data_IF_615732975888
#
_entry.id   IF_615732975888
#
_cell.length_a   1.000
_cell.length_b   1.000
_cell.length_c   1.000
_cell.angle_alpha   90.00
_cell.angle_beta   90.00
_cell.angle_gamma   90.00
#
_symmetry.space_group_name_H-M   'P 1'
#
loop_
_entity.id
_entity.type
_entity.pdbx_description
1 polymer ?
#
# COMPACT_ATOMS: atom_id res chain seq x y z
N UNK A 1 -22.90 -5.30 43.27
CA UNK A 1 -24.96 -5.22 43.09
C UNK A 1 -24.62 -4.17 41.95
N UNK A 2 -23.54 -4.29 40.89
CA UNK A 2 -23.78 -3.42 39.70
C UNK A 2 -24.22 -4.44 38.45
N UNK A 3 -24.11 -6.02 38.95
CA UNK A 3 -24.60 -6.95 38.02
C UNK A 3 -25.97 -7.04 37.72
N UNK A 4 -26.90 -6.58 37.72
CA UNK A 4 -28.07 -6.94 38.09
C UNK A 4 -29.14 -5.34 37.22
N UNK A 5 -28.12 -4.50 36.53
CA UNK A 5 -28.68 -3.26 35.80
C UNK A 5 -28.92 -4.22 34.56
N UNK A 6 -30.18 -4.57 34.04
CA UNK A 6 -30.22 -5.33 33.32
C UNK A 6 -30.02 -4.18 31.55
N UNK A 7 -29.06 -3.19 31.61
CA UNK A 7 -28.52 -2.36 31.02
C UNK A 7 -28.63 -2.62 29.27
N UNK A 8 -29.71 -2.27 28.37
CA UNK A 8 -29.52 -2.22 27.34
C UNK A 8 -28.57 -1.74 26.94
N UNK A 9 -27.41 -2.37 26.36
CA UNK A 9 -26.05 -1.41 25.59
C UNK A 9 -26.14 -1.30 24.39
N UNK A 10 -27.00 -1.82 23.54
CA UNK A 10 -27.44 -1.67 22.29
C UNK A 10 -27.81 -0.43 22.06
N UNK A 11 -28.88 -0.27 22.88
CA UNK A 11 -29.85 1.16 22.72
C UNK A 11 -28.97 2.38 22.98
N UNK A 12 -28.49 2.15 24.47
CA UNK A 12 -27.65 3.25 24.43
C UNK A 12 -26.41 3.49 23.21
N UNK A 13 -25.61 2.37 22.92
CA UNK A 13 -24.58 2.47 22.03
C UNK A 13 -25.48 3.21 20.86
N UNK A 14 -26.19 3.00 20.49
CA UNK A 14 -27.17 3.19 19.60
C UNK A 14 -27.49 4.87 19.91
N UNK A 15 -27.92 5.40 20.67
CA UNK A 15 -28.56 6.70 20.98
C UNK A 15 -26.76 7.51 21.18
N UNK A 16 -26.17 6.81 21.56
CA UNK A 16 -24.84 7.75 22.14
C UNK A 16 -24.25 7.77 20.91
N UNK A 17 -24.36 7.02 19.66
CA UNK A 17 -23.70 7.23 18.50
C UNK A 17 -24.11 8.72 17.54
N UNK A 18 -24.61 9.39 17.43
CA UNK A 18 -25.27 10.26 17.63
C UNK A 18 -24.81 11.60 18.20
N UNK A 19 -24.38 11.52 19.45
CA UNK A 19 -23.56 12.70 20.61
C UNK A 19 -22.13 12.56 20.31
N UNK A 20 -21.88 11.15 20.34
CA UNK A 20 -20.43 10.84 19.23
C UNK A 20 -19.85 11.49 18.38
N UNK A 21 -20.69 11.44 17.20
CA UNK A 21 -20.61 12.09 16.04
C UNK A 21 -20.30 13.60 16.24
N UNK A 22 -21.80 14.09 16.74
CA UNK A 22 -21.59 15.64 16.81
C UNK A 22 -20.03 16.09 17.59
N UNK A 23 -20.16 15.30 18.76
CA UNK A 23 -18.94 15.76 19.90
C UNK A 23 -17.03 15.63 19.28
N UNK A 24 -17.09 14.55 17.99
CA UNK A 24 -16.28 14.60 16.66
C UNK A 24 -16.09 15.84 16.70
N UNK A 25 -17.24 16.14 15.77
CA UNK A 25 -17.05 17.39 14.57
C UNK A 25 -16.76 18.93 15.42
N UNK A 26 -17.01 18.95 17.06
CA UNK A 26 -16.26 19.92 17.74
C UNK A 26 -15.15 19.90 18.37
N UNK A 27 -14.24 18.60 18.03
CA UNK A 27 -13.44 18.27 18.47
C UNK A 27 -13.43 18.30 20.23
N UNK A 28 -14.03 17.89 20.64
CA UNK A 28 -14.29 17.83 21.47
C UNK A 28 -13.78 16.76 23.24
N UNK A 29 -13.36 15.71 21.84
CA UNK A 29 -12.48 14.54 22.55
C UNK A 29 -11.31 14.62 22.25
N UNK A 30 -10.58 14.20 23.07
CA UNK A 30 -8.97 13.83 22.90
C UNK A 30 -8.92 12.68 22.46
N UNK A 31 -7.77 12.75 21.75
CA UNK A 31 -7.41 11.25 20.91
C UNK A 31 -7.56 9.99 21.98
N UNK A 32 -6.87 10.29 23.24
CA UNK A 32 -6.66 8.96 24.10
C UNK A 32 -8.01 8.40 24.05
N UNK A 33 -9.01 9.40 24.86
CA UNK A 33 -10.28 9.00 25.17
C UNK A 33 -11.19 8.25 23.87
N UNK A 34 -10.58 8.55 22.48
CA UNK A 34 -11.51 8.21 21.21
C UNK A 34 -10.74 6.52 21.02
N UNK A 35 -8.99 6.62 21.50
CA UNK A 35 -8.63 5.41 21.29
C UNK A 35 -9.23 4.18 22.72
N UNK A 36 -9.33 4.76 23.46
CA UNK A 36 -9.49 3.80 24.31
C UNK A 36 -11.38 3.14 23.95
N UNK A 37 -12.24 4.31 23.72
CA UNK A 37 -13.56 3.69 23.56
C UNK A 37 -13.44 2.80 22.54
N UNK A 38 -12.72 3.07 21.50
CA UNK A 38 -12.74 1.85 19.88
C UNK A 38 -11.67 0.44 20.49
N UNK A 39 -10.67 0.47 21.99
CA UNK A 39 -10.20 -0.35 21.80
C UNK A 39 -11.39 -1.68 22.80
N UNK A 40 -11.83 -0.87 23.80
CA UNK A 40 -12.99 -1.34 24.30
C UNK A 40 -14.53 -1.48 23.29
N UNK A 41 -14.52 -1.14 22.28
CA UNK A 41 -15.28 -1.67 21.19
C UNK A 41 -15.30 -3.02 20.01
N UNK A 42 -13.34 -3.21 20.22
CA UNK A 42 -12.76 -4.00 19.73
C UNK A 42 -13.30 -5.58 19.39
N UNK A 43 -14.38 -5.80 20.70
CA UNK A 43 -15.11 -7.20 20.53
C UNK A 43 -15.94 -7.07 19.29
N UNK A 44 -16.65 -5.85 19.27
CA UNK A 44 -17.83 -5.90 18.80
C UNK A 44 -18.55 -5.11 17.27
N UNK A 45 -18.39 -6.03 16.19
CA UNK A 45 -18.03 -5.93 14.90
C UNK A 45 -18.94 -4.58 14.80
N UNK A 46 -20.60 -4.80 15.29
CA UNK A 46 -21.22 -3.28 14.48
C UNK A 46 -20.88 -2.15 15.89
N UNK A 47 -20.47 -1.74 17.05
CA UNK A 47 -19.83 -0.90 17.41
C UNK A 47 -18.79 -0.56 16.90
N UNK A 48 -17.46 -1.11 16.46
CA UNK A 48 -16.39 -1.03 16.30
C UNK A 48 -16.36 -0.48 15.02
N UNK A 49 -17.06 -0.87 14.39
CA UNK A 49 -16.95 -0.01 12.71
C UNK A 49 -17.91 0.85 12.73
N UNK A 50 -18.51 1.43 14.02
CA UNK A 50 -19.63 2.33 13.47
C UNK A 50 -19.15 3.90 13.95
N UNK A 51 -18.47 3.43 15.41
CA UNK A 51 -17.41 4.25 15.55
C UNK A 51 -16.66 4.57 15.16
N UNK A 52 -15.30 3.92 14.62
CA UNK A 52 -14.50 3.84 13.53
C UNK A 52 -14.60 4.82 12.88
N UNK A 53 -15.63 4.30 12.01
CA UNK A 53 -16.09 5.17 10.23
C UNK A 53 -16.40 6.42 11.05
N UNK A 54 -17.49 6.52 12.08
CA UNK A 54 -17.86 8.55 12.60
C UNK A 54 -16.23 8.97 13.03
N UNK A 55 -15.70 8.23 13.59
CA UNK A 55 -13.93 9.53 13.78
C UNK A 55 -13.41 9.25 12.65
N UNK A 56 -13.23 8.64 11.41
CA UNK A 56 -12.63 8.24 10.32
C UNK A 56 -13.41 9.47 9.39
N UNK A 57 -14.48 9.88 9.22
CA UNK A 57 -15.35 10.37 8.51
C UNK A 57 -15.30 11.88 8.70
N UNK A 58 -14.78 12.49 10.37
CA UNK A 58 -14.71 13.77 10.58
C UNK A 58 -13.58 14.20 11.17
N UNK A 59 -11.98 13.46 10.95
CA UNK A 59 -10.91 13.91 11.25
C UNK A 59 -9.92 13.70 9.80
N UNK A 60 -8.94 13.96 10.25
CA UNK A 60 -8.17 13.48 8.80
C UNK A 60 -7.19 12.67 8.73
N UNK A 61 -6.32 12.25 7.52
CA UNK A 61 -6.21 10.87 7.30
C UNK A 61 -4.53 10.59 8.07
N UNK A 62 -4.30 12.13 8.32
CA UNK A 62 -3.27 11.63 9.90
C UNK A 62 -3.56 11.16 10.80
N UNK A 63 -4.71 11.87 11.56
CA UNK A 63 -5.64 11.21 12.21
C UNK A 63 -5.80 9.52 12.55
N UNK A 64 -6.34 9.29 11.57
CA UNK A 64 -7.16 7.70 11.31
C UNK A 64 -6.14 6.89 10.95
N UNK A 65 -4.51 7.19 10.71
CA UNK A 65 -3.04 6.83 10.49
C UNK A 65 -2.75 6.23 11.94
N UNK A 66 -2.70 7.44 12.84
CA UNK A 66 -1.75 7.45 14.00
C UNK A 66 -3.36 6.79 14.99
N UNK A 67 -4.44 6.59 14.46
CA UNK A 67 -5.32 5.67 15.57
C UNK A 67 -4.82 4.45 15.38
N UNK A 68 -4.78 3.57 14.02
CA UNK A 68 -4.44 2.56 13.66
C UNK A 68 -3.35 2.20 14.64
N UNK A 69 -2.22 3.17 14.35
CA UNK A 69 -1.01 2.96 14.88
C UNK A 69 -1.05 2.92 16.35
N UNK A 70 -1.89 3.67 16.93
CA UNK A 70 -2.22 3.61 18.19
C UNK A 70 -2.63 2.23 18.80
N UNK A 71 -3.45 1.54 17.95
CA UNK A 71 -4.71 0.26 18.77
C UNK A 71 -3.08 -0.64 18.03
N UNK A 72 -2.86 -0.54 17.04
CA UNK A 72 -1.88 -1.69 17.10
C UNK A 72 -0.59 -2.17 17.93
N UNK A 73 -0.05 -0.75 19.08
CA UNK A 73 0.94 -0.82 19.91
C UNK A 73 0.27 -1.37 21.16
N UNK A 74 -0.91 -1.31 21.42
CA UNK A 74 -1.37 -1.53 22.79
C UNK A 74 -1.83 -2.92 22.83
N UNK A 75 -2.28 -3.64 22.28
CA UNK A 75 -2.80 -4.97 22.32
C UNK A 75 -3.14 -5.77 21.02
N UNK A 76 -3.24 -6.65 20.75
CA UNK A 76 -3.46 -7.62 19.57
C UNK A 76 -4.91 -7.29 18.56
N UNK A 77 -4.36 -6.81 17.51
CA UNK A 77 -5.34 -6.31 16.39
C UNK A 77 -6.16 -7.44 16.12
N UNK A 78 -7.35 -7.51 16.84
CA UNK A 78 -8.29 -8.93 16.26
C UNK A 78 -8.84 -8.99 15.19
N UNK A 79 -9.69 -9.63 14.74
CA UNK A 79 -10.35 -9.94 13.33
C UNK A 79 -11.25 -8.87 13.10
N UNK A 80 -11.77 -8.53 14.22
CA UNK A 80 -13.03 -7.47 13.95
C UNK A 80 -12.15 -6.21 13.57
N UNK A 81 -11.37 -5.45 14.21
CA UNK A 81 -10.35 -4.53 14.15
C UNK A 81 -9.45 -4.90 12.56
N UNK A 82 -9.30 -5.57 12.22
CA UNK A 82 -8.49 -5.97 11.47
C UNK A 82 -9.67 -5.40 9.97
N UNK A 83 -11.04 -5.84 9.73
CA UNK A 83 -11.68 -6.24 9.21
C UNK A 83 -11.83 -4.60 8.88
N UNK A 84 -11.99 -3.96 9.59
CA UNK A 84 -13.08 -2.63 9.95
C UNK A 84 -11.55 -1.36 9.47
N UNK A 85 -10.10 -1.98 10.03
CA UNK A 85 -9.25 -1.21 9.44
C UNK A 85 -8.85 -1.06 8.05
N UNK A 86 -8.81 -2.28 7.41
CA UNK A 86 -8.53 -2.74 6.23
C UNK A 86 -10.30 -1.82 5.19
N UNK A 87 -10.88 -2.01 6.09
CA UNK A 87 -12.12 -0.93 5.05
C UNK A 87 -12.02 0.46 5.11
N UNK A 88 -11.39 1.19 5.97
CA UNK A 88 -11.07 2.48 6.55
C UNK A 88 -10.34 2.88 6.04
N UNK A 89 -9.09 2.29 6.32
CA UNK A 89 -7.90 2.98 6.09
C UNK A 89 -6.99 3.21 4.53
N UNK A 90 -7.27 2.01 3.48
CA UNK A 90 -6.70 3.01 2.30
C UNK A 90 -8.26 3.65 1.43
N UNK A 91 -9.24 3.86 1.37
CA UNK A 91 -9.77 5.42 0.98
C UNK A 91 -9.78 6.57 1.60
N UNK A 92 -8.75 6.27 2.75
CA UNK A 92 -8.41 7.74 3.69
C UNK A 92 -6.73 7.84 3.40
N UNK A 93 -6.68 7.04 2.42
CA UNK A 93 -4.90 7.37 2.45
C UNK A 93 -4.70 7.23 0.62
N UNK A 94 -5.46 6.77 -0.08
CA UNK A 94 -4.83 6.46 -1.19
C UNK A 94 -4.75 7.76 -2.05
N UNK A 95 -5.50 8.74 -1.50
CA UNK A 95 -4.76 9.94 -2.11
C UNK A 95 -4.25 11.60 -1.38
N UNK A 96 -3.61 10.86 -0.58
CA UNK A 96 -2.86 11.68 0.24
C UNK A 96 -1.41 12.09 -1.10
N UNK A 97 -0.59 12.96 -0.01
CA UNK A 97 0.49 12.74 -1.21
C UNK A 97 1.24 12.10 -0.98
N UNK A 98 2.61 11.69 -2.03
CA UNK A 98 3.56 10.80 -1.78
C UNK A 98 4.39 11.25 -0.22
N UNK A 99 4.70 12.27 0.15
CA UNK A 99 5.75 12.78 0.90
C UNK A 99 4.26 12.64 2.33
N UNK A 100 3.31 12.96 2.36
CA UNK A 100 2.79 12.55 3.74
C UNK A 100 2.89 11.14 3.83
N UNK A 101 2.76 10.34 2.64
CA UNK A 101 2.66 8.69 2.54
C UNK A 101 4.04 8.24 3.20
N UNK A 102 5.23 8.34 2.97
CA UNK A 102 6.64 8.18 3.27
C UNK A 102 6.87 8.51 4.93
N UNK A 103 6.40 9.85 5.59
CA UNK A 103 5.92 9.83 6.48
C UNK A 103 4.93 9.00 7.17
N UNK A 104 4.20 8.39 6.93
CA UNK A 104 3.32 7.54 7.36
C UNK A 104 4.14 5.71 7.40
N UNK A 105 4.27 5.82 6.38
CA UNK A 105 5.53 4.32 6.34
C UNK A 105 6.50 4.29 7.32
N UNK A 106 7.22 5.79 7.26
CA UNK A 106 7.92 5.70 8.09
C UNK A 106 8.09 5.20 9.96
N UNK A 107 6.84 6.47 10.34
CA UNK A 107 6.03 5.53 11.53
C UNK A 107 5.94 4.10 12.20
N UNK A 108 5.21 3.78 10.44
CA UNK A 108 4.59 2.13 11.10
C UNK A 108 5.86 1.67 11.06
N UNK A 109 7.04 1.48 10.07
CA UNK A 109 8.10 0.85 10.39
C UNK A 109 8.86 1.18 12.11
N UNK A 110 8.90 2.40 12.44
CA UNK A 110 9.27 2.72 13.66
C UNK A 110 8.32 1.67 14.97
N UNK A 111 7.44 1.58 14.50
CA UNK A 111 6.21 1.04 15.65
C UNK A 111 6.47 -0.34 15.42
N UNK A 112 6.53 -0.89 14.01
CA UNK A 112 6.90 -2.28 14.26
C UNK A 112 7.80 -2.73 14.70
N UNK A 113 8.85 -2.49 14.85
CA UNK A 113 10.10 -2.49 15.47
C UNK A 113 9.67 -2.83 17.17
N UNK A 114 9.04 -2.16 17.54
CA UNK A 114 8.25 -2.00 18.63
C UNK A 114 7.42 -3.05 19.40
N UNK A 115 6.76 -4.29 18.27
CA UNK A 115 6.00 -4.94 18.18
C UNK A 115 6.35 -6.03 18.72
N UNK A 116 5.87 -7.00 19.23
CA UNK A 116 6.26 -8.73 19.23
C UNK A 116 6.26 -9.05 18.43
N UNK A 117 6.69 -10.51 17.64
CA UNK A 117 6.61 -10.70 16.79
C UNK A 117 5.38 -11.70 16.13
N UNK A 118 4.93 -12.23 17.78
CA UNK A 118 3.41 -13.17 17.74
C UNK A 118 2.01 -11.73 16.55
N UNK A 119 2.41 -10.72 17.18
CA UNK A 119 1.26 -9.81 17.15
C UNK A 119 1.17 -8.79 15.84
N UNK A 120 2.91 -8.72 15.40
CA UNK A 120 3.13 -8.57 13.90
C UNK A 120 2.42 -9.45 12.95
N UNK A 121 2.04 -9.98 12.32
CA UNK A 121 1.18 -10.42 11.44
C UNK A 121 -0.29 -9.83 10.97
N UNK A 122 -0.87 -9.45 11.76
CA UNK A 122 -2.16 -8.31 11.74
C UNK A 122 -1.90 -7.31 10.95
N UNK A 123 -1.00 -6.69 12.05
CA UNK A 123 -0.50 -5.17 11.09
C UNK A 123 0.14 -5.43 9.97
N UNK A 124 1.33 -6.17 9.52
CA UNK A 124 1.60 -6.25 8.25
C UNK A 124 0.62 -6.31 7.50
N UNK A 125 -0.10 -7.29 7.63
CA UNK A 125 -1.55 -7.32 6.72
C UNK A 125 -2.41 -6.23 6.15
N UNK A 126 -2.23 -5.25 7.20
CA UNK A 126 -3.02 -4.15 7.30
C UNK A 126 -2.01 -2.69 6.65
N UNK A 127 -0.89 -2.63 6.65
CA UNK A 127 0.00 -1.81 6.17
C UNK A 127 0.15 -2.75 4.58
N UNK A 128 0.74 -3.94 4.56
CA UNK A 128 0.53 -4.42 2.89
C UNK A 128 -0.51 -3.98 2.00
N UNK A 129 -2.05 -3.75 2.61
CA UNK A 129 -3.13 -3.52 2.17
C UNK A 129 -3.21 -1.83 1.63
N UNK A 130 -2.65 -1.36 2.83
CA UNK A 130 -3.01 0.04 2.48
C UNK A 130 -1.77 0.42 1.51
N UNK A 131 -0.71 0.21 1.54
CA UNK A 131 0.52 0.25 0.39
C UNK A 131 0.29 -0.28 -0.28
N UNK A 132 -0.85 -1.06 -0.99
CA UNK A 132 -1.46 -1.65 -2.33
C UNK A 132 -2.47 -0.48 -2.72
N UNK A 133 -3.45 -0.10 -1.93
CA UNK A 133 -4.13 0.57 -2.20
C UNK A 133 -4.14 2.02 -2.71
N UNK A 134 -2.83 2.70 -1.97
CA UNK A 134 -2.08 4.22 -2.12
C UNK A 134 -1.23 3.85 -3.40
N UNK A 135 -0.15 2.76 -3.84
CA UNK A 135 0.54 2.60 -4.95
C UNK A 135 -0.43 2.33 -5.93
N UNK A 136 -1.46 1.14 -5.88
CA UNK A 136 -2.36 0.93 -7.16
C UNK A 136 -3.29 2.16 -7.45
N UNK A 137 -3.94 2.96 -6.99
CA UNK A 137 -4.43 4.57 -7.01
C UNK A 137 -3.38 5.61 -7.77
N UNK A 138 -2.18 5.51 -6.60
CA UNK A 138 -1.02 6.68 -7.66
C UNK A 138 -0.10 6.33 -9.21
N UNK A 139 -0.28 5.21 -9.17
CA UNK A 139 0.57 4.30 -10.10
C UNK A 139 0.10 4.33 -11.02
N UNK A 140 -1.32 3.72 -11.02
CA UNK A 140 -2.46 3.68 -12.22
C UNK A 140 -2.82 4.94 -12.78
N UNK A 141 -3.24 5.99 -11.76
CA UNK A 141 -3.59 7.27 -12.15
C UNK A 141 -2.66 8.01 -13.34
N UNK A 142 -2.71 8.48 -14.68
CA UNK A 142 -1.81 8.60 -15.43
C UNK A 142 -1.85 10.63 -14.73
N UNK A 143 -2.56 10.99 -13.77
CA UNK A 143 -2.39 12.44 -13.44
C UNK A 143 -1.41 12.27 -12.33
N UNK A 144 -0.73 11.21 -11.17
CA UNK A 144 0.09 11.19 -10.42
C UNK A 144 1.27 10.15 -10.65
N UNK A 145 0.82 9.00 -11.66
CA UNK A 145 2.39 7.97 -11.64
C UNK A 145 3.36 8.50 -12.29
N UNK A 146 3.22 10.10 -12.91
CA UNK A 146 4.73 10.27 -13.44
C UNK A 146 5.35 11.29 -12.83
N UNK A 147 4.92 11.54 -11.15
CA UNK A 147 5.39 12.22 -10.09
C UNK A 147 6.37 11.49 -9.00
N UNK A 148 6.58 10.26 -9.15
CA UNK A 148 7.55 9.85 -8.48
C UNK A 148 8.81 9.25 -9.20
N UNK A 149 9.53 9.74 -8.70
CA UNK A 149 11.22 9.64 -9.18
C UNK A 149 11.63 8.07 -9.18
N UNK A 150 12.74 7.99 -9.73
CA UNK A 150 12.91 6.25 -9.28
C UNK A 150 13.35 5.79 -8.19
N UNK A 151 14.17 7.07 -7.50
CA UNK A 151 14.07 6.91 -5.95
C UNK A 151 13.35 6.62 -5.29
N UNK A 152 12.00 7.32 -5.35
CA UNK A 152 10.87 7.52 -4.75
C UNK A 152 10.48 5.92 -4.82
N UNK A 153 10.22 5.23 -6.03
CA UNK A 153 9.68 3.96 -6.26
C UNK A 153 10.48 3.00 -5.44
N UNK A 154 12.21 3.11 -5.58
CA UNK A 154 12.90 2.12 -4.70
C UNK A 154 13.03 2.04 -3.27
N UNK A 155 12.47 3.45 -2.64
CA UNK A 155 11.89 3.51 -1.45
C UNK A 155 10.90 3.06 -1.05
N UNK A 156 9.56 2.68 -1.70
CA UNK A 156 8.63 2.25 -1.73
C UNK A 156 8.45 0.82 -1.84
N UNK A 157 9.62 0.10 -2.99
CA UNK A 157 9.30 -1.16 -3.13
C UNK A 157 10.60 -1.76 -2.04
N UNK A 158 11.22 -1.25 -1.19
CA UNK A 158 11.86 -1.78 0.41
C UNK A 158 10.69 -2.11 1.06
N UNK A 159 9.80 -0.81 1.64
CA UNK A 159 9.09 -0.75 2.46
C UNK A 159 7.98 -1.74 2.48
N UNK A 160 7.42 -2.18 0.49
CA UNK A 160 6.75 -3.62 0.41
C UNK A 160 7.40 -4.39 0.93
N UNK A 161 8.50 -4.50 0.45
CA UNK A 161 9.37 -5.80 0.93
C UNK A 161 9.14 -6.14 2.44
N UNK A 162 9.52 -4.97 3.42
CA UNK A 162 9.56 -4.95 4.69
C UNK A 162 8.12 -5.15 5.16
N UNK A 163 7.37 -4.84 4.75
CA UNK A 163 5.94 -4.99 4.95
C UNK A 163 5.08 -6.69 4.79
N UNK A 164 5.70 -6.83 3.80
CA UNK A 164 5.55 -8.39 3.31
C UNK A 164 5.47 -9.44 3.84
N UNK A 165 4.77 -10.13 4.51
CA UNK A 165 5.14 -11.16 5.37
C UNK A 165 6.08 -12.47 4.75
N UNK A 166 5.77 -12.85 3.65
CA UNK A 166 6.49 -13.62 2.43
C UNK A 166 8.13 -12.42 2.38
N UNK A 167 7.93 -11.35 2.36
CA UNK A 167 9.07 -10.95 1.76
C UNK A 167 9.78 -11.00 0.31
N UNK A 168 8.72 -11.39 -0.50
CA UNK A 168 8.27 -11.55 -1.50
C UNK A 168 8.57 -10.22 -2.95
N UNK A 169 8.88 -10.75 -4.05
CA UNK A 169 8.56 -9.86 -5.18
C UNK A 169 7.23 -9.87 -6.23
N UNK A 170 6.63 -11.04 -5.54
CA UNK A 170 5.63 -11.36 -5.95
C UNK A 170 3.94 -11.08 -5.58
N UNK A 171 4.38 -9.64 -4.61
CA UNK A 171 3.56 -8.79 -3.86
C UNK A 171 2.95 -7.93 -4.52
N UNK A 172 1.41 -7.91 -4.44
CA UNK A 172 1.31 -6.91 -5.74
C UNK A 172 1.48 -5.48 -5.65
N UNK A 173 1.75 -5.21 -4.88
CA UNK A 173 2.64 -3.43 -4.55
C UNK A 173 3.91 -3.46 -5.02
N UNK A 174 4.59 -4.57 -4.85
CA UNK A 174 6.03 -4.86 -5.52
C UNK A 174 6.07 -5.22 -7.14
N UNK A 175 5.17 -5.76 -7.49
CA UNK A 175 5.02 -6.05 -9.00
C UNK A 175 4.30 -4.75 -9.91
N UNK A 176 3.76 -3.51 -9.02
CA UNK A 176 3.29 -2.32 -9.42
C UNK A 176 4.36 -1.55 -9.54
N UNK A 177 4.80 -1.22 -8.87
CA UNK A 177 6.17 -0.69 -8.56
C UNK A 177 7.21 -1.38 -9.33
N UNK A 178 7.51 -2.51 -9.70
CA UNK A 178 8.46 -2.87 -10.64
C UNK A 178 7.79 -2.48 -12.57
N UNK A 179 6.46 -3.13 -12.39
CA UNK A 179 5.99 -2.44 -13.82
C UNK A 179 6.34 -1.02 -14.08
N UNK A 180 6.18 0.04 -12.84
CA UNK A 180 7.07 1.23 -12.82
C UNK A 180 7.90 1.75 -13.73
N UNK A 181 8.85 1.23 -12.99
CA UNK A 181 10.89 1.64 -12.97
C UNK A 181 11.07 0.83 -14.51
N UNK A 182 10.13 -0.52 -14.64
CA UNK A 182 10.59 -0.88 -16.00
C UNK A 182 9.61 -0.82 -16.90
N UNK A 183 8.68 -0.16 -17.49
CA UNK A 183 8.00 0.82 -18.36
C UNK A 183 7.74 1.80 -18.19
N UNK A 184 6.88 2.06 -16.89
CA UNK A 184 6.21 3.80 -17.25
C UNK A 184 7.26 4.76 -16.87
N UNK A 185 8.70 4.82 -16.47
CA UNK A 185 9.50 5.51 -16.37
C UNK A 185 9.96 6.05 -17.95
N UNK A 186 10.07 4.84 -18.71
CA UNK A 186 10.65 5.49 -20.02
C UNK A 186 9.50 5.74 -20.91
N UNK A 187 9.65 7.00 -21.12
CA UNK A 187 8.90 8.09 -21.67
C UNK A 187 9.70 8.77 -23.30
N UNK A 188 10.94 7.95 -23.56
CA UNK A 188 11.25 7.94 -24.86
C UNK A 188 10.64 7.56 -26.34
N UNK A 189 10.35 8.30 -26.96
CA UNK A 189 9.64 7.80 -28.24
C UNK A 189 10.85 7.72 -28.94
N UNK A 190 11.19 5.99 -28.91
CA UNK A 190 12.47 5.53 -30.05
C UNK A 190 12.01 4.22 -30.50
N UNK A 191 12.83 3.76 -31.39
CA UNK A 191 12.52 2.91 -31.93
C UNK A 191 12.43 1.70 -31.09
N UNK A 192 11.60 0.32 -31.45
CA UNK A 192 11.62 -0.91 -31.00
C UNK A 192 13.14 -1.41 -30.18
N UNK A 193 14.00 -1.03 -31.57
CA UNK A 193 15.31 -1.35 -30.54
C UNK A 193 16.25 -1.12 -29.61
N UNK A 194 15.55 0.10 -29.24
CA UNK A 194 16.29 1.08 -28.42
C UNK A 194 15.62 0.98 -27.34
N UNK A 195 14.52 0.70 -27.33
CA UNK A 195 13.51 0.46 -26.27
C UNK A 195 13.91 -0.91 -25.68
N UNK A 196 14.15 -1.79 -26.29
CA UNK A 196 14.84 -3.79 -25.87
C UNK A 196 16.02 -2.96 -25.49
N UNK A 197 16.75 -2.60 -25.63
CA UNK A 197 18.13 -2.32 -25.32
C UNK A 197 18.02 -1.47 -24.14
N UNK A 198 17.19 -0.38 -23.62
CA UNK A 198 17.13 0.22 -22.35
C UNK A 198 16.04 -1.03 -21.35
N UNK A 199 15.00 -1.56 -21.78
CA UNK A 199 14.54 -2.49 -20.97
C UNK A 199 15.55 -3.36 -20.36
N UNK A 200 16.76 -4.05 -21.23
CA UNK A 200 17.65 -4.74 -20.67
C UNK A 200 18.80 -3.97 -19.20
N UNK A 201 18.94 -2.93 -19.79
CA UNK A 201 19.49 -2.38 -18.65
C UNK A 201 19.39 -1.53 -17.57
N UNK A 202 17.69 -1.61 -17.51
CA UNK A 202 16.85 -1.46 -16.57
C UNK A 202 16.62 -2.56 -15.38
N UNK A 203 16.21 -3.71 -16.38
CA UNK A 203 16.52 -5.62 -15.79
C UNK A 203 17.32 -5.24 -14.49
N UNK A 204 19.06 -4.91 -15.62
CA UNK A 204 20.27 -5.35 -14.96
C UNK A 204 19.90 -4.42 -13.88
N UNK A 205 19.38 -3.40 -13.56
CA UNK A 205 19.41 -2.19 -12.45
C UNK A 205 18.62 -3.02 -11.75
N UNK A 206 17.16 -3.15 -11.67
CA UNK A 206 16.18 -4.05 -11.33
C UNK A 206 17.13 -5.05 -10.36
N UNK A 207 18.22 -6.25 -10.95
CA UNK A 207 18.33 -7.17 -10.69
C UNK A 207 19.49 -6.88 -9.79
N UNK A 208 20.40 -5.90 -9.81
CA UNK A 208 21.05 -5.55 -8.69
C UNK A 208 20.49 -4.52 -7.02
N UNK A 209 19.29 -4.68 -7.18
CA UNK A 209 18.78 -3.91 -6.16
C UNK A 209 17.53 -5.36 -5.69
N UNK A 210 16.79 -5.97 -6.54
CA UNK A 210 15.98 -6.75 -6.16
C UNK A 210 16.38 -8.31 -6.21
N UNK A 211 16.69 -8.92 -7.15
CA UNK A 211 16.53 -10.36 -7.75
C UNK A 211 17.74 -10.90 -7.11
N UNK A 212 18.56 -10.90 -6.35
CA UNK A 212 19.64 -11.86 -5.96
C UNK A 212 19.14 -13.00 -5.79
N UNK A 213 17.87 -13.11 -5.25
CA UNK A 213 16.87 -14.22 -4.56
C UNK A 213 16.00 -14.61 -5.82
N UNK A 214 15.68 -14.47 -6.71
CA UNK A 214 14.47 -14.42 -7.49
C UNK A 214 14.36 -14.26 -8.99
N UNK A 215 13.89 -15.42 -10.04
CA UNK A 215 13.95 -15.27 -10.95
C UNK A 215 13.29 -13.88 -11.66
N UNK A 216 13.77 -13.23 -12.12
CA UNK A 216 13.26 -12.34 -13.01
C UNK A 216 11.98 -12.63 -14.10
N UNK A 217 12.01 -14.06 -14.63
CA UNK A 217 10.95 -14.41 -15.26
C UNK A 217 9.71 -14.92 -14.24
N UNK A 218 9.53 -14.51 -13.17
CA UNK A 218 8.60 -14.81 -12.40
C UNK A 218 7.88 -13.67 -11.79
N UNK A 219 8.58 -12.38 -12.22
CA UNK A 219 7.85 -11.13 -11.66
C UNK A 219 7.41 -10.37 -12.99
N UNK A 220 7.79 -10.93 -14.24
CA UNK A 220 7.79 -9.91 -15.27
C UNK A 220 6.86 -10.68 -16.14
N UNK A 221 5.72 -10.03 -16.35
CA UNK A 221 4.33 -10.66 -16.99
C UNK A 221 4.39 -10.39 -18.21
N UNK A 222 4.23 -11.88 -19.05
CA UNK A 222 3.75 -11.63 -20.71
C UNK A 222 3.18 -10.38 -21.13
N UNK A 223 2.27 -10.24 -20.26
CA UNK A 223 1.28 -9.17 -21.26
C UNK A 223 2.07 -7.42 -20.98
N UNK A 224 2.45 -7.24 -20.02
CA UNK A 224 3.45 -6.56 -19.99
C UNK A 224 4.56 -6.06 -21.30
N UNK A 225 5.02 -7.36 -22.03
CA UNK A 225 5.91 -6.95 -22.86
C UNK A 225 5.57 -6.68 -24.28
N UNK A 226 3.76 -6.74 -24.22
CA UNK A 226 3.20 -6.47 -25.61
C UNK A 226 3.52 -5.36 -26.53
N UNK A 227 3.91 -4.56 -26.26
CA UNK A 227 4.28 -3.27 -26.83
C UNK A 227 6.21 -3.48 -27.26
N UNK A 228 6.79 -4.87 -26.61
CA UNK A 228 8.18 -4.63 -27.27
C UNK A 228 7.86 -5.75 -27.86
N UNK A 229 7.24 -6.74 -27.96
CA UNK A 229 7.33 -7.95 -29.26
C UNK A 229 7.04 -7.66 -30.15
N UNK A 230 7.56 -8.41 -31.45
CA UNK A 230 7.65 -7.86 -32.77
C UNK A 230 6.40 -9.19 -33.08
N UNK A 231 5.30 -8.22 -33.61
CA UNK A 231 4.27 -9.27 -33.90
C UNK A 231 4.09 -9.59 -34.72
N UNK A 232 4.56 -9.20 -36.24
CA UNK A 232 4.08 -9.30 -37.36
C UNK A 232 5.36 -9.26 -38.20
N UNK A 233 5.88 -10.25 -39.49
CA UNK A 233 6.98 -10.47 -39.51
C UNK A 233 7.58 -8.97 -40.35
N UNK A 234 6.50 -8.50 -41.14
CA UNK A 234 6.60 -6.65 -41.56
C UNK A 234 7.66 -5.90 -40.30
N UNK A 235 7.56 -6.26 -39.40
CA UNK A 235 8.15 -5.24 -37.88
C UNK A 235 9.55 -5.84 -38.07
N UNK A 236 9.80 -7.30 -38.64
CA UNK A 236 11.36 -7.60 -38.44
C UNK A 236 11.77 -7.34 -40.10
N UNK A 237 10.74 -7.20 -40.82
CA UNK A 237 11.92 -6.16 -42.01
C UNK A 237 11.98 -4.90 -41.84
N UNK A 238 11.87 -4.35 -41.15
CA UNK A 238 12.23 -2.67 -40.55
C UNK A 238 13.79 -2.78 -39.23
N UNK A 239 14.35 -4.16 -38.95
CA UNK A 239 15.41 -4.22 -38.70
C UNK A 239 16.32 -3.99 -39.31
N UNK A 240 17.52 -3.02 -39.34
CA UNK A 240 18.88 -3.13 -40.07
C UNK A 240 19.29 -3.79 -40.00
N UNK A 241 20.58 -4.00 -40.57
CA UNK A 241 21.78 -4.98 -40.29
C UNK A 241 22.87 -4.37 -38.89
N UNK A 242 22.31 -3.23 -38.53
CA UNK A 242 23.09 -2.52 -37.46
C UNK A 242 22.44 -2.82 -36.13
N UNK A 243 21.02 -3.20 -36.18
CA UNK A 243 20.13 -3.59 -35.23
C UNK A 243 20.01 -4.99 -34.93
N UNK A 244 20.20 -5.97 -36.18
CA UNK A 244 20.52 -7.27 -36.00
C UNK A 244 21.22 -7.77 -35.12
N UNK A 245 22.89 -7.07 -36.09
CA UNK A 245 24.23 -7.33 -34.93
C UNK A 245 24.38 -6.94 -33.49
N UNK A 246 23.49 -6.19 -32.90
CA UNK A 246 23.86 -5.27 -31.71
C UNK A 246 22.74 -6.32 -31.02
N UNK A 247 21.34 -7.04 -31.65
CA UNK A 247 20.87 -8.00 -30.62
C UNK A 247 21.59 -9.08 -30.37
N UNK A 248 22.50 -9.69 -31.44
CA UNK A 248 23.19 -11.43 -31.28
C UNK A 248 24.34 -11.04 -30.81
N UNK A 249 24.79 -9.56 -30.33
CA UNK A 249 25.86 -9.04 -29.29
C UNK A 249 25.60 -9.18 -27.92
N UNK A 250 24.26 -9.05 -27.84
CA UNK A 250 24.06 -8.66 -26.00
C UNK A 250 22.89 -10.04 -25.69
N UNK A 251 23.32 -11.55 -26.02
CA UNK A 251 23.13 -12.28 -25.69
C UNK A 251 23.73 -13.70 -26.29
#
# INVERSE_FOLDING_TARGET
MLSKLNLDHKSFFDCYQGLFTEKIKQKFYEFSHIARLLRSLGSRDDLFGAYFSAYSAYTSPNEVWNMFLNLSSIGDLNEIMQKHLILILPPRIDRISAEDFKQYTKLAKDQLNQISDEKRPPVLKILETVLYAFLNKQLHDDQYSYKFTESDLKEFLNTSLEFSASCTLENPSCLLIIRHLLFKLDRQTTNKFEKLKRLFKRLDNLNEIACEANDPALIIQDDWLIEYIFRIPHDWLNLTKHDYQSLCEMH
#
